data_IF_576813733047
#
_entry.id   IF_576813733047
#
_cell.length_a   1.000
_cell.length_b   1.000
_cell.length_c   1.000
_cell.angle_alpha   90.00
_cell.angle_beta   90.00
_cell.angle_gamma   90.00
#
_symmetry.space_group_name_H-M   'P 1'
#
loop_
_entity.id
_entity.type
_entity.pdbx_description
1 polymer ?
#
# COMPACT_ATOMS: atom_id res chain seq x y z
N UNK A 1 15.58 7.35 0.12
CA UNK A 1 16.90 8.15 0.43
C UNK A 1 16.33 7.80 1.64
N UNK A 2 15.73 7.52 2.73
CA UNK A 2 15.26 7.64 4.03
C UNK A 2 16.38 8.00 5.17
N UNK A 3 17.73 6.88 4.94
CA UNK A 3 18.57 6.81 5.28
C UNK A 3 19.37 8.48 5.66
N UNK A 4 19.59 8.86 4.57
CA UNK A 4 20.07 10.46 4.27
C UNK A 4 18.71 11.35 5.59
N UNK A 5 17.82 11.35 4.95
CA UNK A 5 16.77 11.91 5.38
C UNK A 5 16.90 11.99 7.13
N UNK A 6 17.58 10.69 7.73
CA UNK A 6 17.27 10.49 9.33
C UNK A 6 18.67 10.92 9.71
N UNK A 7 19.62 10.75 8.87
CA UNK A 7 21.02 11.70 9.24
C UNK A 7 20.62 12.97 9.33
N UNK A 8 20.72 13.41 8.50
CA UNK A 8 19.54 15.42 7.45
C UNK A 8 19.50 15.55 9.35
N UNK A 9 18.22 14.70 9.36
CA UNK A 9 17.02 15.65 11.05
C UNK A 9 18.54 15.53 11.85
N UNK A 10 19.15 14.30 12.25
CA UNK A 10 20.02 14.61 13.28
C UNK A 10 21.46 15.12 13.25
N UNK A 11 21.34 15.74 11.88
CA UNK A 11 23.12 16.10 11.92
C UNK A 11 23.33 16.98 13.37
N UNK A 12 23.00 17.98 13.73
CA UNK A 12 23.43 18.68 14.47
C UNK A 12 22.88 18.44 15.91
N UNK A 13 22.10 17.53 15.98
CA UNK A 13 22.29 16.52 17.62
C UNK A 13 23.55 16.21 18.10
N UNK A 14 24.04 17.08 18.94
CA UNK A 14 24.90 17.22 20.12
C UNK A 14 25.67 15.89 20.18
N UNK A 15 24.67 14.46 20.39
CA UNK A 15 24.78 12.89 21.05
C UNK A 15 25.35 12.23 19.89
N UNK A 16 25.45 12.68 18.46
CA UNK A 16 25.62 11.84 17.48
C UNK A 16 26.74 12.82 16.68
N UNK A 17 26.50 14.33 16.82
CA UNK A 17 26.89 15.14 15.71
C UNK A 17 28.19 14.63 15.67
N UNK A 18 29.28 14.15 16.04
CA UNK A 18 30.69 13.78 15.85
C UNK A 18 30.45 12.64 14.95
N UNK A 19 30.23 11.80 15.30
CA UNK A 19 29.73 10.81 14.58
C UNK A 19 29.32 10.69 13.03
N UNK A 20 28.24 11.57 12.97
CA UNK A 20 27.78 12.28 11.73
C UNK A 20 28.48 12.79 11.02
N UNK A 21 29.56 14.03 10.94
CA UNK A 21 30.33 15.11 10.63
C UNK A 21 31.18 14.98 9.32
N UNK A 22 31.50 13.29 9.25
CA UNK A 22 31.94 12.37 8.41
C UNK A 22 31.54 11.82 7.47
N UNK A 23 29.87 11.99 7.34
CA UNK A 23 29.54 11.07 6.70
C UNK A 23 29.02 12.12 5.61
N UNK A 24 29.10 11.46 3.92
CA UNK A 24 28.56 11.94 2.67
C UNK A 24 27.43 12.09 2.78
N UNK A 25 26.82 12.93 3.46
CA UNK A 25 25.58 13.12 3.04
C UNK A 25 24.95 14.09 2.44
N UNK A 26 25.41 14.92 1.72
CA UNK A 26 25.21 15.20 0.23
C UNK A 26 25.24 14.42 -1.12
N UNK A 27 24.62 14.15 -1.89
CA UNK A 27 24.46 14.27 -3.22
C UNK A 27 25.52 14.67 -3.80
N UNK A 28 26.10 14.25 -4.25
CA UNK A 28 27.57 14.48 -5.04
C UNK A 28 26.16 15.00 -6.70
N UNK A 29 26.20 16.21 -7.01
CA UNK A 29 25.22 16.81 -8.63
C UNK A 29 25.83 16.12 -9.54
N UNK A 30 24.72 15.38 -9.61
CA UNK A 30 24.72 14.40 -11.18
C UNK A 30 24.87 12.97 -10.83
N UNK A 31 25.10 12.71 -9.23
CA UNK A 31 24.95 11.18 -9.35
C UNK A 31 24.31 10.67 -8.62
N UNK A 32 23.00 10.01 -8.49
CA UNK A 32 22.38 8.76 -7.43
C UNK A 32 23.28 8.11 -7.12
N UNK A 33 23.41 8.30 -6.05
CA UNK A 33 24.25 7.12 -4.61
C UNK A 33 23.71 5.95 -5.57
N UNK A 34 24.77 5.30 -6.42
CA UNK A 34 24.72 3.71 -6.69
C UNK A 34 25.73 2.85 -6.07
N UNK A 35 26.27 3.41 -5.25
CA UNK A 35 27.40 3.04 -4.57
C UNK A 35 26.98 1.76 -3.23
N UNK A 36 26.78 0.66 -3.22
CA UNK A 36 26.37 0.12 -1.99
C UNK A 36 27.05 -0.14 -0.56
N UNK A 37 28.32 0.49 -0.63
CA UNK A 37 29.00 0.74 0.25
C UNK A 37 28.26 2.13 1.30
N UNK A 38 28.46 2.72 0.52
CA UNK A 38 27.44 4.05 1.13
C UNK A 38 26.59 4.25 1.67
N UNK A 39 25.50 2.85 0.61
CA UNK A 39 24.38 2.96 1.54
C UNK A 39 24.40 2.05 2.71
N UNK A 40 25.32 0.96 3.26
CA UNK A 40 26.10 0.34 4.07
C UNK A 40 26.00 1.51 5.29
N UNK A 41 27.20 2.24 5.16
CA UNK A 41 27.86 3.48 5.92
C UNK A 41 26.78 3.96 6.38
N UNK A 42 25.41 4.71 5.66
CA UNK A 42 23.99 4.90 6.09
C UNK A 42 23.46 4.48 6.40
N UNK A 43 23.01 3.54 6.66
CA UNK A 43 22.51 2.31 7.33
C UNK A 43 22.92 2.39 9.01
N UNK A 44 23.98 1.73 9.23
CA UNK A 44 25.12 1.83 9.89
C UNK A 44 25.13 2.78 10.91
N UNK A 45 25.19 4.17 9.96
CA UNK A 45 24.98 5.31 11.47
C UNK A 45 23.93 5.64 11.75
N UNK A 46 22.82 5.71 11.22
CA UNK A 46 21.43 5.38 11.54
C UNK A 46 21.12 4.50 12.66
N UNK A 47 21.74 3.42 12.41
CA UNK A 47 21.64 2.54 13.64
C UNK A 47 22.04 2.86 14.85
N UNK A 48 23.15 3.14 14.35
CA UNK A 48 24.13 4.06 15.43
C UNK A 48 23.60 5.09 16.66
N UNK A 49 22.79 6.05 15.55
CA UNK A 49 22.01 7.25 15.89
C UNK A 49 20.74 7.05 16.92
N UNK A 50 20.12 5.71 16.16
CA UNK A 50 18.81 5.43 17.29
C UNK A 50 19.26 4.58 18.38
N UNK A 51 20.24 4.14 17.85
CA UNK A 51 20.40 3.16 19.73
C UNK A 51 21.75 4.37 20.86
N UNK A 52 22.27 5.13 20.20
CA UNK A 52 22.43 5.91 21.17
C UNK A 52 22.00 7.02 22.14
N UNK A 53 20.71 7.47 20.81
CA UNK A 53 19.67 8.66 21.41
C UNK A 53 18.63 7.32 22.21
N UNK A 54 18.80 6.07 22.32
CA UNK A 54 17.57 5.09 23.08
C UNK A 54 16.35 5.79 22.36
N UNK A 55 16.26 5.97 20.93
CA UNK A 55 14.88 6.03 20.18
C UNK A 55 14.21 4.55 20.60
N UNK A 56 12.95 5.13 20.65
CA UNK A 56 11.85 4.06 21.07
C UNK A 56 10.92 3.79 19.70
N UNK A 57 10.50 5.11 18.87
CA UNK A 57 9.60 5.24 17.87
C UNK A 57 10.52 6.00 16.54
N UNK A 58 10.00 5.67 15.41
CA UNK A 58 10.43 6.80 14.25
C UNK A 58 9.27 6.91 13.46
N UNK A 59 8.79 7.80 13.39
CA UNK A 59 7.43 8.48 12.93
C UNK A 59 8.26 8.73 11.25
N UNK A 60 7.46 7.90 10.09
CA UNK A 60 7.59 8.35 8.63
C UNK A 60 5.93 8.84 8.52
N UNK A 61 6.48 10.50 7.96
CA UNK A 61 5.39 10.93 7.48
C UNK A 61 4.92 11.05 5.97
N UNK A 62 4.10 11.04 5.42
CA UNK A 62 3.56 10.71 3.76
C UNK A 62 4.40 9.13 3.29
N UNK A 63 4.32 8.60 4.24
CA UNK A 63 4.52 7.21 4.25
C UNK A 63 4.20 6.58 2.56
N UNK A 64 3.19 6.64 2.12
CA UNK A 64 2.79 6.53 0.97
C UNK A 64 4.46 6.97 -0.13
N UNK A 65 4.65 7.94 0.01
CA UNK A 65 6.33 7.48 -1.18
C UNK A 65 6.79 6.65 -0.90
N UNK A 66 7.24 5.72 0.40
CA UNK A 66 7.64 4.43 0.24
C UNK A 66 7.23 3.99 -1.09
N UNK A 67 6.23 3.57 -1.41
CA UNK A 67 5.61 2.80 -2.14
C UNK A 67 5.90 3.49 -4.42
N UNK A 68 6.46 4.43 -3.82
CA UNK A 68 7.53 5.26 -5.38
C UNK A 68 8.84 5.22 -5.45
N UNK A 69 9.06 3.65 -6.04
CA UNK A 69 10.47 3.61 -6.43
C UNK A 69 11.10 3.18 -7.49
N UNK A 70 11.81 3.51 -8.09
CA UNK A 70 12.05 3.47 -9.51
C UNK A 70 12.15 2.04 -9.59
N UNK A 71 12.61 1.78 -11.26
CA UNK A 71 12.94 0.24 -11.21
C UNK A 71 14.58 0.33 -11.01
N UNK A 72 14.87 -0.87 -10.91
CA UNK A 72 14.41 -2.43 -10.61
C UNK A 72 13.41 -2.56 -9.50
N UNK A 73 13.75 -1.84 -8.62
CA UNK A 73 13.30 -2.18 -6.88
C UNK A 73 11.78 -2.06 -7.09
N UNK A 74 11.07 -2.39 -5.79
CA UNK A 74 9.80 -3.11 -6.22
C UNK A 74 9.36 -2.34 -4.32
N UNK A 75 8.19 -1.87 -4.30
CA UNK A 75 7.98 -1.63 -2.82
C UNK A 75 8.02 -2.46 -1.97
N UNK A 76 8.04 -3.92 -2.23
CA UNK A 76 8.40 -5.20 -1.46
C UNK A 76 9.59 -5.11 -1.02
N UNK A 77 10.77 -4.51 -1.84
CA UNK A 77 11.85 -4.41 -0.98
C UNK A 77 12.32 -3.37 -0.13
N UNK A 78 11.47 -2.07 -0.45
CA UNK A 78 11.54 -1.02 1.05
C UNK A 78 10.77 -1.85 2.35
N UNK A 79 9.74 -2.57 2.48
CA UNK A 79 9.20 -3.54 3.29
C UNK A 79 10.56 -4.26 4.06
N UNK A 80 11.10 -5.53 3.48
CA UNK A 80 11.72 -5.96 3.95
C UNK A 80 12.70 -5.23 4.79
N UNK A 81 13.39 -4.01 3.78
CA UNK A 81 14.04 -2.93 4.50
C UNK A 81 13.61 -2.22 5.85
N UNK A 82 12.33 -2.28 6.28
CA UNK A 82 11.91 -1.51 7.53
C UNK A 82 12.02 -2.66 8.54
N UNK A 83 11.61 -3.99 7.89
CA UNK A 83 11.56 -5.12 8.72
C UNK A 83 13.08 -5.32 9.01
N UNK A 84 14.14 -5.39 8.63
CA UNK A 84 15.39 -5.40 8.70
C UNK A 84 16.07 -4.38 9.83
N UNK A 85 15.23 -2.86 9.59
CA UNK A 85 15.93 -1.91 10.60
C UNK A 85 15.03 -2.18 12.21
N UNK A 86 14.05 -2.76 12.12
CA UNK A 86 12.90 -2.73 13.24
C UNK A 86 13.75 -4.33 13.87
N UNK A 87 14.39 -5.01 13.57
CA UNK A 87 14.95 -6.38 13.72
C UNK A 87 16.15 -5.33 14.80
N UNK A 88 16.71 -5.29 13.95
CA UNK A 88 18.11 -4.89 14.56
C UNK A 88 18.10 -3.80 15.60
N UNK A 89 17.12 -2.46 15.65
CA UNK A 89 17.15 -1.85 16.24
C UNK A 89 16.23 -1.74 17.71
N UNK A 90 14.84 -2.45 17.23
CA UNK A 90 13.83 -2.90 18.35
C UNK A 90 13.28 -1.31 18.24
N UNK A 91 13.53 -0.40 17.23
CA UNK A 91 12.75 0.20 17.24
C UNK A 91 10.95 0.37 16.50
N UNK A 92 10.27 0.69 16.79
CA UNK A 92 8.77 1.10 16.42
C UNK A 92 8.50 2.13 14.81
N UNK A 93 8.43 1.83 14.21
CA UNK A 93 8.37 2.40 13.14
C UNK A 93 7.15 2.45 12.44
N UNK A 94 6.35 4.24 12.93
CA UNK A 94 4.88 4.05 12.46
C UNK A 94 5.06 5.10 10.86
N UNK A 95 4.43 4.68 10.39
CA UNK A 95 4.10 4.93 9.13
C UNK A 95 2.78 5.88 8.78
N UNK A 96 2.77 6.86 8.66
CA UNK A 96 1.95 7.96 8.28
C UNK A 96 1.46 8.49 6.88
N UNK A 97 0.27 8.21 6.61
CA UNK A 97 0.01 8.76 5.44
C UNK A 97 -0.99 9.01 4.60
N UNK A 98 -1.65 9.23 3.58
CA UNK A 98 -3.11 9.01 2.90
C UNK A 98 -3.73 7.88 2.72
N UNK A 99 -4.45 7.46 1.86
CA UNK A 99 -4.71 6.21 1.62
C UNK A 99 -4.30 5.08 0.85
N UNK A 100 -3.41 6.03 0.15
CA UNK A 100 -2.69 4.76 -1.20
C UNK A 100 -1.73 4.05 0.34
N UNK A 101 -0.95 4.26 1.69
CA UNK A 101 -0.47 3.42 1.93
C UNK A 101 -0.99 2.29 2.83
N UNK A 102 -2.49 2.23 2.41
CA UNK A 102 -3.58 0.98 2.44
C UNK A 102 -2.79 0.04 1.73
N UNK A 103 -2.10 0.34 0.46
CA UNK A 103 -1.79 -1.26 -0.69
C UNK A 103 -0.41 -1.66 -0.07
N UNK A 104 0.37 -0.64 0.97
CA UNK A 104 1.32 -0.68 1.05
C UNK A 104 1.63 -2.47 1.71
N UNK A 105 0.87 -2.31 2.53
CA UNK A 105 0.99 -3.73 3.87
C UNK A 105 0.72 -4.81 3.33
N UNK A 106 -0.21 -4.77 2.01
CA UNK A 106 -1.11 -6.20 1.34
C UNK A 106 0.17 -6.34 0.04
N UNK A 107 1.60 -5.87 0.25
CA UNK A 107 2.50 -6.42 -0.39
C UNK A 107 3.12 -7.46 -0.07
N UNK A 108 3.31 -8.27 1.14
CA UNK A 108 3.70 -9.49 1.90
C UNK A 108 3.31 -9.95 2.94
N UNK A 109 2.65 -11.07 3.03
CA UNK A 109 2.23 -11.88 4.71
C UNK A 109 3.27 -11.83 5.30
N UNK A 110 4.85 -11.74 5.49
CA UNK A 110 5.60 -11.37 6.41
C UNK A 110 5.61 -10.29 6.82
N UNK A 111 5.06 -8.90 6.35
CA UNK A 111 4.98 -7.54 7.10
C UNK A 111 3.63 -7.32 7.43
N UNK A 112 2.93 -8.49 6.61
CA UNK A 112 1.19 -8.28 7.43
C UNK A 112 1.19 -8.79 8.56
N UNK A 113 2.21 -9.85 9.03
CA UNK A 113 1.78 -10.08 10.37
C UNK A 113 2.83 -9.10 11.80
N UNK A 114 3.47 -7.83 11.20
CA UNK A 114 3.87 -7.37 11.82
C UNK A 114 3.67 -5.86 12.18
N UNK A 115 2.62 -5.69 10.88
CA UNK A 115 1.88 -4.19 10.81
C UNK A 115 0.73 -4.57 11.88
N UNK A 116 0.38 -3.07 12.27
CA UNK A 116 -0.87 -3.04 12.63
C UNK A 116 -1.62 -1.82 11.98
N UNK A 117 -3.00 -2.01 11.59
CA UNK A 117 -3.03 -0.53 10.86
C UNK A 117 -3.99 -0.13 11.52
N UNK A 118 -3.98 1.65 11.77
CA UNK A 118 -5.23 2.02 12.60
C UNK A 118 -5.51 3.07 11.62
N UNK A 119 -6.86 3.13 11.47
CA UNK A 119 -7.42 3.81 10.40
C UNK A 119 -8.42 4.81 10.70
N UNK A 120 -7.47 6.56 10.52
CA UNK A 120 -8.48 7.36 10.65
C UNK A 120 -9.43 8.20 9.50
N UNK A 121 -10.53 7.33 10.12
CA UNK A 121 -11.88 8.18 8.99
C UNK A 121 -12.28 10.20 9.58
N UNK A 122 -12.99 10.37 8.65
CA UNK A 122 -13.24 11.87 8.97
C UNK A 122 -14.37 11.32 9.88
N UNK A 123 -14.92 12.57 10.81
CA UNK A 123 -16.35 12.22 11.44
C UNK A 123 -17.12 12.65 10.78
N UNK A 124 -17.94 11.41 10.73
CA UNK A 124 -19.41 11.25 10.11
C UNK A 124 -20.41 11.70 10.84
N UNK A 125 -21.70 12.54 9.75
CA UNK A 125 -22.41 13.32 10.40
C UNK A 125 -23.65 12.81 10.97
N UNK A 126 -23.53 11.29 10.38
CA UNK A 126 -24.90 10.42 10.89
C UNK A 126 -24.44 10.22 12.22
N UNK A 127 -23.23 9.62 12.58
CA UNK A 127 -22.96 9.06 14.11
C UNK A 127 -22.91 10.44 15.43
N UNK A 128 -24.45 10.07 16.18
CA UNK A 128 -24.08 11.35 17.48
C UNK A 128 -23.11 11.16 18.00
N UNK A 129 -22.40 10.22 18.31
CA UNK A 129 -21.01 10.27 19.17
C UNK A 129 -19.70 10.70 18.16
N UNK A 130 -19.64 10.92 17.16
CA UNK A 130 -18.92 11.68 16.48
C UNK A 130 -19.08 12.81 16.43
N UNK A 131 -20.38 12.90 15.88
CA UNK A 131 -20.95 14.68 16.38
C UNK A 131 -20.24 15.33 17.48
N UNK A 132 -21.16 14.81 18.53
CA UNK A 132 -19.96 14.98 19.86
C UNK A 132 -18.23 15.74 20.13
N UNK A 133 -18.22 14.47 19.48
CA UNK A 133 -16.19 14.63 19.61
C UNK A 133 -16.04 15.63 18.58
N UNK A 134 -16.85 15.48 16.89
CA UNK A 134 -16.47 16.88 16.38
C UNK A 134 -16.73 18.19 16.96
N UNK A 135 -18.10 18.38 17.81
CA UNK A 135 -18.24 19.51 18.74
C UNK A 135 -16.78 19.83 20.14
N UNK A 136 -16.49 18.76 20.14
CA UNK A 136 -15.87 19.01 21.15
C UNK A 136 -14.00 19.36 20.64
N UNK A 137 -14.02 18.77 19.62
CA UNK A 137 -12.77 19.37 19.03
C UNK A 137 -12.60 20.72 18.79
N UNK A 138 -14.13 21.46 17.73
CA UNK A 138 -14.12 22.51 17.08
C UNK A 138 -14.06 23.47 18.43
N UNK A 139 -15.05 23.34 19.96
CA UNK A 139 -14.71 23.57 21.03
C UNK A 139 -13.24 24.00 21.65
N UNK A 140 -12.53 23.30 21.16
CA UNK A 140 -10.89 23.21 21.96
C UNK A 140 -10.22 23.98 20.88
N UNK A 141 -10.62 23.67 19.63
CA UNK A 141 -9.64 24.88 18.82
C UNK A 141 -10.48 26.31 19.02
N UNK A 142 -11.55 26.58 19.34
CA UNK A 142 -11.82 27.99 19.04
C UNK A 142 -11.44 28.75 20.50
N UNK A 143 -10.86 28.10 21.76
CA UNK A 143 -10.31 27.90 22.94
C UNK A 143 -9.12 28.68 22.85
N UNK A 144 -8.37 28.38 21.89
CA UNK A 144 -6.98 28.50 21.95
C UNK A 144 -7.06 29.81 20.98
N UNK A 145 -8.23 30.48 19.90
CA UNK A 145 -7.72 31.91 19.41
C UNK A 145 -7.25 33.19 20.18
N UNK A 146 -6.28 33.48 19.71
CA UNK A 146 -6.03 34.53 20.80
C UNK A 146 -6.82 35.90 19.90
N UNK A 147 -8.00 35.69 19.80
CA UNK A 147 -9.02 37.19 19.29
C UNK A 147 -10.29 36.62 20.08
N UNK A 148 -11.09 37.79 20.22
CA UNK A 148 -12.24 38.14 21.13
C UNK A 148 -13.05 36.96 20.00
N UNK A 149 -13.81 35.92 20.64
CA UNK A 149 -14.45 34.54 19.87
C UNK A 149 -15.78 34.50 20.93
N UNK A 150 -16.83 34.33 20.00
CA UNK A 150 -18.06 34.15 20.59
C UNK A 150 -18.37 32.93 20.77
N UNK A 151 -17.73 31.77 21.55
CA UNK A 151 -17.43 30.27 21.44
C UNK A 151 -19.02 29.71 21.80
N UNK A 152 -19.81 30.34 22.34
CA UNK A 152 -21.05 29.82 22.19
C UNK A 152 -21.88 29.69 21.10
N UNK A 153 -22.45 31.01 20.27
CA UNK A 153 -22.35 31.06 18.91
C UNK A 153 -21.68 30.28 17.84
N UNK A 154 -20.87 29.86 17.84
CA UNK A 154 -19.47 29.55 16.75
C UNK A 154 -19.84 27.85 17.23
N UNK A 155 -20.15 27.40 18.22
CA UNK A 155 -20.98 26.61 18.39
C UNK A 155 -21.64 25.86 18.29
N UNK A 156 -22.87 26.94 18.34
CA UNK A 156 -24.27 26.43 17.70
C UNK A 156 -24.17 26.47 15.91
N UNK A 157 -22.98 26.55 15.41
CA UNK A 157 -22.79 26.50 14.11
C UNK A 157 -21.71 25.19 13.51
N UNK A 158 -21.99 24.58 14.40
CA UNK A 158 -20.82 23.24 14.58
C UNK A 158 -21.14 22.43 13.09
N UNK A 159 -22.16 21.95 12.95
CA UNK A 159 -22.40 21.19 11.54
C UNK A 159 -22.27 22.24 10.39
N UNK A 160 -22.48 23.67 10.19
CA UNK A 160 -21.31 24.14 8.72
C UNK A 160 -20.09 24.33 9.26
N UNK A 161 -19.11 24.14 10.49
CA UNK A 161 -17.64 23.84 10.51
C UNK A 161 -17.22 22.19 9.32
N UNK A 162 -18.30 21.24 10.26
CA UNK A 162 -18.06 19.92 9.72
C UNK A 162 -18.19 19.88 8.14
N UNK A 163 -19.52 20.19 7.71
CA UNK A 163 -19.28 20.13 6.92
C UNK A 163 -18.49 21.03 5.24
N UNK A 164 -18.26 21.97 5.92
CA UNK A 164 -17.03 23.06 5.43
C UNK A 164 -15.60 22.24 5.68
N UNK A 165 -15.22 21.30 6.82
CA UNK A 165 -14.00 20.99 6.56
C UNK A 165 -14.76 19.75 6.37
N UNK A 166 -15.69 19.01 5.68
CA UNK A 166 -15.50 17.95 5.49
C UNK A 166 -15.03 17.03 6.64
N UNK A 167 -15.50 17.11 7.47
CA UNK A 167 -15.59 15.99 8.84
C UNK A 167 -13.90 16.42 9.20
N UNK A 168 -13.30 16.53 8.42
CA UNK A 168 -11.49 16.76 8.81
C UNK A 168 -10.72 17.75 9.81
N UNK A 169 -11.06 17.31 11.20
CA UNK A 169 -10.30 18.60 11.74
C UNK A 169 -9.17 18.66 11.60
N UNK A 170 -8.32 18.15 10.81
CA UNK A 170 -6.57 18.67 10.23
C UNK A 170 -7.23 19.94 9.06
N UNK A 171 -8.33 20.01 8.37
CA UNK A 171 -9.01 21.16 7.75
C UNK A 171 -9.34 22.15 8.21
N UNK A 172 -10.39 21.76 9.17
CA UNK A 172 -10.83 22.42 9.95
C UNK A 172 -9.67 23.45 11.03
N UNK A 173 -8.72 22.93 11.47
CA UNK A 173 -7.57 23.21 11.84
C UNK A 173 -7.00 24.75 10.97
N UNK A 174 -6.55 24.05 10.41
CA UNK A 174 -5.18 24.79 9.27
C UNK A 174 -6.59 26.23 8.84
N UNK A 175 -8.35 26.13 8.74
CA UNK A 175 -8.78 27.10 7.97
C UNK A 175 -8.84 28.04 9.32
N UNK A 176 -9.22 27.55 10.41
CA UNK A 176 -9.06 28.67 11.31
C UNK A 176 -7.75 29.20 11.82
N UNK A 177 -6.77 28.78 11.87
CA UNK A 177 -5.19 29.25 11.60
C UNK A 177 -5.29 30.60 10.26
N UNK A 178 -5.53 30.22 9.22
CA UNK A 178 -5.61 30.77 8.60
C UNK A 178 -6.65 32.36 8.30
N UNK A 179 -7.64 31.69 8.98
CA UNK A 179 -8.32 33.40 9.18
C UNK A 179 -7.75 33.80 10.31
N UNK A 180 -7.67 33.36 11.27
CA UNK A 180 -6.88 34.26 12.81
C UNK A 180 -5.57 34.79 11.93
N UNK A 181 -5.07 33.82 10.92
CA UNK A 181 -3.45 35.06 10.55
C UNK A 181 -3.75 36.28 9.79
N UNK A 182 -4.66 35.89 9.00
CA UNK A 182 -5.10 36.90 8.10
C UNK A 182 -5.61 38.10 9.29
N UNK A 183 -6.77 37.78 10.24
CA UNK A 183 -6.97 38.81 11.02
C UNK A 183 -6.05 39.52 11.58
N UNK A 184 -5.05 39.08 12.26
CA UNK A 184 -4.31 39.31 12.86
C UNK A 184 -3.09 40.40 11.70
N UNK A 185 -3.11 39.87 10.95
CA UNK A 185 -2.44 40.83 10.09
C UNK A 185 -2.88 41.95 9.50
N UNK A 186 -4.40 42.11 10.03
CA UNK A 186 -5.22 43.08 9.60
C UNK A 186 -5.36 44.30 10.57
N UNK A 187 -5.00 43.92 11.79
CA UNK A 187 -5.38 43.90 13.22
C UNK A 187 -6.41 44.35 13.42
N UNK A 188 -7.59 43.24 13.10
CA UNK A 188 -8.77 42.37 13.80
C UNK A 188 -8.71 42.02 15.31
N UNK A 189 -9.18 42.18 15.68
CA UNK A 189 -9.09 41.93 17.33
C UNK A 189 -10.54 40.90 17.27
N UNK A 190 -11.18 40.56 16.50
CA UNK A 190 -12.71 39.37 16.99
C UNK A 190 -12.35 38.71 15.88
N UNK A 191 -12.99 37.32 16.19
CA UNK A 191 -13.15 36.12 14.81
C UNK A 191 -14.70 36.52 14.60
N UNK A 192 -15.19 36.60 13.42
CA UNK A 192 -16.08 36.39 13.10
C UNK A 192 -16.81 35.13 12.26
N UNK A 193 -18.09 34.98 11.92
CA UNK A 193 -18.86 33.76 10.73
C UNK A 193 -18.37 34.29 9.49
N UNK A 194 -18.05 35.52 9.65
CA UNK A 194 -17.90 36.37 7.88
C UNK A 194 -16.67 36.22 7.25
N UNK A 195 -15.85 36.62 8.72
CA UNK A 195 -14.15 36.11 8.57
C UNK A 195 -13.94 34.51 8.04
N UNK A 196 -14.78 33.54 8.95
CA UNK A 196 -14.41 32.32 8.46
C UNK A 196 -15.03 32.45 7.37
N UNK A 197 -15.97 31.93 6.52
CA UNK A 197 -16.78 32.38 4.99
C UNK A 197 -15.93 32.85 4.59
N UNK A 198 -14.91 33.58 4.43
CA UNK A 198 -14.12 34.60 3.27
C UNK A 198 -12.65 33.59 3.60
N UNK A 199 -12.26 32.82 4.16
CA UNK A 199 -11.18 32.13 4.56
C UNK A 199 -11.81 30.67 4.36
N UNK A 200 -12.24 30.25 3.99
CA UNK A 200 -12.89 28.83 3.84
C UNK A 200 -12.57 27.88 2.57
N UNK A 201 -12.53 26.67 2.10
CA UNK A 201 -12.10 26.34 0.95
C UNK A 201 -13.03 26.82 0.05
N UNK A 202 -12.75 27.14 -1.34
CA UNK A 202 -13.74 27.44 -2.20
C UNK A 202 -14.02 25.65 -2.44
N UNK A 203 -15.76 25.69 -3.09
CA UNK A 203 -16.45 25.08 -3.02
C UNK A 203 -15.76 23.68 -4.46
N UNK A 204 -14.88 23.98 -5.04
CA UNK A 204 -13.77 22.96 -6.10
C UNK A 204 -13.12 22.23 -5.57
N UNK A 205 -12.39 23.14 -4.67
CA UNK A 205 -11.59 22.15 -3.50
C UNK A 205 -12.23 21.52 -2.59
N UNK A 206 -13.48 21.87 -2.11
CA UNK A 206 -14.43 21.00 -1.22
C UNK A 206 -14.91 19.59 -1.97
N UNK A 207 -15.11 19.75 -3.21
CA UNK A 207 -15.89 19.05 -4.11
C UNK A 207 -14.32 18.09 -3.74
N UNK A 208 -13.24 18.18 -4.63
CA UNK A 208 -12.50 17.56 -4.69
C UNK A 208 -11.93 16.52 -3.33
N UNK A 209 -11.64 17.40 -2.43
CA UNK A 209 -11.35 16.94 -1.06
C UNK A 209 -12.65 15.47 -0.77
N UNK A 210 -14.00 16.03 -0.86
CA UNK A 210 -15.04 15.17 -0.93
C UNK A 210 -14.88 13.48 -1.53
N UNK A 211 -14.72 13.76 -2.64
CA UNK A 211 -14.19 12.74 -3.66
C UNK A 211 -13.52 11.67 -2.83
N UNK A 212 -12.23 12.47 -2.88
CA UNK A 212 -10.88 12.03 -2.15
C UNK A 212 -11.24 11.24 -1.01
N UNK A 213 -11.41 11.98 0.28
CA UNK A 213 -11.83 11.61 1.18
C UNK A 213 -12.85 10.02 1.14
N UNK A 214 -13.98 9.62 0.27
CA UNK A 214 -15.19 8.69 -0.14
C UNK A 214 -14.46 7.61 -1.09
N UNK A 215 -13.55 7.89 -1.89
CA UNK A 215 -12.87 7.01 -2.58
C UNK A 215 -11.88 6.39 -1.94
N UNK A 216 -10.79 6.79 -0.70
CA UNK A 216 -10.34 6.43 -0.16
C UNK A 216 -10.89 5.60 1.25
N UNK A 217 -12.01 6.06 1.82
CA UNK A 217 -12.77 5.43 3.02
C UNK A 217 -13.45 4.49 2.23
N UNK A 218 -13.95 4.17 1.13
CA UNK A 218 -14.46 2.83 0.42
C UNK A 218 -13.03 2.27 -0.07
N UNK A 219 -12.10 2.46 -0.20
CA UNK A 219 -10.61 1.43 -0.77
C UNK A 219 -10.80 0.93 0.33
N UNK A 220 -10.70 1.35 1.83
CA UNK A 220 -10.21 0.52 2.72
C UNK A 220 -11.24 -0.13 3.16
N UNK A 221 -12.51 0.08 3.06
CA UNK A 221 -13.93 -0.82 3.50
C UNK A 221 -14.11 -1.64 2.63
N UNK A 222 -13.94 -1.74 1.25
CA UNK A 222 -13.83 -2.87 0.29
C UNK A 222 -12.98 -3.88 0.52
N UNK A 223 -11.66 -3.23 0.45
CA UNK A 223 -10.59 -3.81 1.10
C UNK A 223 -10.65 -4.87 2.13
N UNK A 224 -11.05 -4.59 3.40
CA UNK A 224 -11.31 -5.89 4.47
C UNK A 224 -12.36 -6.79 4.32
N UNK A 225 -13.76 -6.17 3.50
CA UNK A 225 -14.30 -7.25 3.27
C UNK A 225 -14.22 -7.99 1.99
N UNK A 226 -13.53 -7.43 1.14
CA UNK A 226 -12.82 -8.70 0.12
C UNK A 226 -11.83 -10.00 0.85
N UNK A 227 -11.04 -8.55 1.55
CA UNK A 227 -10.05 -9.89 2.26
C UNK A 227 -10.65 -11.21 3.10
N UNK A 228 -11.97 -10.67 4.46
CA UNK A 228 -12.64 -11.30 4.48
C UNK A 228 -13.10 -12.18 4.08
N UNK A 229 -14.17 -12.16 2.98
CA UNK A 229 -14.41 -13.19 1.65
C UNK A 229 -13.60 -14.14 1.51
N UNK A 230 -12.56 -13.48 0.97
CA UNK A 230 -11.67 -14.77 0.25
C UNK A 230 -10.82 -15.14 1.76
N UNK A 231 -10.33 -15.23 2.59
CA UNK A 231 -9.80 -15.60 4.29
C UNK A 231 -11.15 -16.80 4.10
N UNK A 232 -12.93 -16.71 4.47
CA UNK A 232 -13.29 -17.65 4.55
C UNK A 232 -13.50 -18.31 2.91
N UNK A 233 -13.15 -18.63 2.05
CA UNK A 233 -13.08 -19.17 0.97
C UNK A 233 -12.02 -20.21 0.58
N UNK A 234 -10.99 -19.76 1.43
CA UNK A 234 -9.90 -20.01 1.69
C UNK A 234 -9.91 -21.26 2.56
N UNK A 235 -10.72 -20.99 3.46
CA UNK A 235 -10.84 -21.48 4.65
C UNK A 235 -11.54 -22.85 4.67
N UNK A 236 -12.58 -22.90 3.54
CA UNK A 236 -13.66 -23.51 3.29
C UNK A 236 -13.55 -24.98 3.03
N UNK A 237 -12.51 -24.44 1.77
CA UNK A 237 -12.34 -25.77 1.09
C UNK A 237 -11.35 -26.52 1.63
N UNK A 238 -11.72 -28.01 1.98
CA UNK A 238 -10.72 -28.95 2.32
C UNK A 238 -9.64 -28.80 1.20
N UNK A 239 -8.36 -28.97 1.73
CA UNK A 239 -6.86 -29.38 1.01
C UNK A 239 -7.42 -30.31 -0.11
N UNK A 240 -7.14 -30.89 -1.44
CA UNK A 240 -7.95 -31.41 -2.64
C UNK A 240 -6.15 -31.99 -2.46
N UNK A 241 -5.94 -33.49 -1.77
CA UNK A 241 -4.64 -34.71 -1.31
C UNK A 241 -4.46 -34.30 -2.39
N UNK A 242 -3.20 -34.25 -3.11
CA UNK A 242 -3.04 -34.35 -5.08
C UNK A 242 -3.33 -36.36 -4.90
N UNK A 243 -3.30 -36.87 -5.67
CA UNK A 243 -4.10 -38.44 -6.34
C UNK A 243 -2.27 -39.17 -6.16
N UNK A 244 -2.60 -39.71 -4.75
CA UNK A 244 -1.14 -40.85 -5.12
C UNK A 244 -1.01 -41.50 -6.05
N UNK A 245 0.21 -41.50 -6.68
CA UNK A 245 0.79 -42.34 -8.05
C UNK A 245 0.04 -43.77 -7.92
N UNK A 246 -0.94 -44.34 -8.22
CA UNK A 246 -0.89 -45.66 -8.42
C UNK A 246 0.30 -46.58 -8.82
N UNK A 247 0.64 -46.86 -8.76
CA UNK A 247 1.77 -48.15 -9.75
C UNK A 247 1.20 -49.14 -9.56
N UNK A 248 0.59 -49.83 -10.51
CA UNK A 248 0.45 -51.20 -11.18
C UNK A 248 1.23 -51.07 -12.69
N UNK A 249 2.07 -52.01 -12.83
CA UNK A 249 1.92 -53.24 -13.60
C UNK A 249 3.34 -54.06 -13.59
N UNK A 250 3.17 -55.21 -13.50
CA UNK A 250 4.31 -56.33 -13.56
C UNK A 250 4.67 -56.09 -14.88
N UNK A 251 6.49 -57.72 -14.73
CA UNK A 251 7.22 -58.36 -15.26
C UNK A 251 8.05 -58.55 -14.72
N UNK A 252 8.82 -59.64 -15.30
CA UNK A 252 8.33 -60.77 -15.06
C UNK A 252 10.10 -61.71 -14.45
N UNK A 253 9.72 -63.09 -13.92
CA UNK A 253 10.70 -63.91 -13.15
C UNK A 253 11.33 -64.30 -14.25
N UNK A 254 12.59 -65.10 -14.07
CA UNK A 254 12.71 -66.24 -13.33
C UNK A 254 13.25 -66.73 -12.20
N UNK A 255 13.06 -68.10 -11.37
CA UNK A 255 13.57 -68.62 -10.36
C UNK A 255 14.79 -69.45 -10.12
N UNK A 256 15.45 -69.07 -9.36
CA UNK A 256 16.37 -70.26 -8.78
C UNK A 256 16.42 -70.31 -7.41
N UNK A 257 16.52 -72.23 -7.03
CA UNK A 257 15.74 -72.81 -5.85
C UNK A 257 16.53 -72.95 -4.73
N UNK A 258 16.69 -72.41 -3.74
CA UNK A 258 17.15 -73.76 -2.82
C UNK A 258 16.45 -73.79 -0.83
N UNK A 259 16.28 -74.93 -0.69
CA UNK A 259 15.43 -75.44 0.86
C UNK A 259 16.01 -75.03 2.03
N UNK A 260 15.16 -75.10 3.15
CA UNK A 260 15.74 -74.75 4.20
C UNK A 260 16.55 -76.04 5.53
N UNK A 261 17.14 -75.19 6.78
CA UNK A 261 17.39 -75.39 7.80
C UNK A 261 18.92 -76.10 7.90
N UNK A 262 19.43 -76.36 9.67
CA UNK A 262 19.69 -75.75 10.47
C UNK A 262 20.40 -75.86 11.22
N UNK A 263 20.10 -74.77 12.19
CA UNK A 263 21.39 -74.34 13.59
C UNK A 263 22.59 -74.85 13.44
N UNK A 264 23.79 -74.08 14.35
CA UNK A 264 24.54 -74.63 15.23
C UNK A 264 25.47 -73.18 16.02
N UNK A 265 25.69 -73.44 17.27
CA UNK A 265 26.11 -72.41 18.13
C UNK A 265 27.36 -71.77 18.30
N UNK A 266 27.54 -70.30 18.41
CA UNK A 266 28.75 -69.99 19.07
C UNK A 266 29.98 -69.55 18.79
N UNK A 267 30.91 -68.48 18.65
CA UNK A 267 30.74 -66.97 19.69
C UNK A 267 31.30 -65.83 18.93
N UNK A 268 30.60 -64.88 19.72
CA UNK A 268 30.65 -63.28 19.96
C UNK A 268 32.56 -62.97 19.27
N UNK A 269 32.47 -61.92 18.43
CA UNK A 269 33.48 -61.02 19.07
C UNK A 269 32.81 -59.73 18.28
N UNK A 270 33.23 -58.63 19.75
CA UNK A 270 33.59 -57.69 19.39
C UNK A 270 33.13 -56.40 18.81
N UNK A 271 32.19 -55.18 19.46
CA UNK A 271 32.14 -53.79 19.30
C UNK A 271 32.68 -52.87 18.06
N UNK A 272 32.48 -52.70 17.05
CA UNK A 272 32.79 -51.97 16.36
C UNK A 272 32.36 -50.50 16.16
N UNK A 273 33.16 -49.52 16.25
CA UNK A 273 33.07 -48.63 17.01
C UNK A 273 32.30 -47.32 15.94
N UNK A 274 31.70 -46.55 16.85
CA UNK A 274 30.42 -45.09 16.44
C UNK A 274 31.08 -44.80 14.82
N UNK A 275 29.89 -45.09 13.64
CA UNK A 275 30.25 -44.24 12.60
C UNK A 275 29.55 -43.43 12.86
N UNK A 276 30.52 -41.75 12.65
CA UNK A 276 30.36 -40.75 12.12
C UNK A 276 29.60 -40.83 11.06
N UNK A 277 27.88 -40.53 11.16
CA UNK A 277 27.48 -40.54 9.53
C UNK A 277 27.54 -39.10 8.94
N UNK A 278 28.71 -39.24 8.03
CA UNK A 278 29.65 -37.96 7.05
C UNK A 278 28.03 -38.06 6.08
N UNK A 279 27.02 -37.35 5.97
CA UNK A 279 26.52 -37.15 4.84
C UNK A 279 27.33 -35.71 3.90
N UNK A 280 27.68 -36.60 2.92
CA UNK A 280 27.73 -35.34 1.72
C UNK A 280 27.11 -34.19 1.50
N UNK A 281 28.00 -33.05 1.51
CA UNK A 281 27.15 -31.65 1.16
C UNK A 281 25.57 -31.78 0.08
N UNK A 282 25.04 -32.34 0.03
CA UNK A 282 23.54 -32.46 -0.95
C UNK A 282 22.41 -31.46 -0.27
N UNK A 283 22.13 -30.52 -1.40
CA UNK A 283 21.36 -29.89 -1.06
C UNK A 283 19.39 -30.43 -1.09
N UNK A 284 18.92 -30.42 -0.08
CA UNK A 284 17.68 -30.60 -0.11
C UNK A 284 16.58 -30.08 -1.19
N UNK A 285 16.20 -30.62 -1.82
CA UNK A 285 15.05 -29.61 -2.73
C UNK A 285 13.89 -29.04 -2.04
N UNK A 286 14.05 -27.74 -1.57
CA UNK A 286 13.36 -26.83 -1.82
C UNK A 286 12.09 -26.53 -2.42
N UNK A 287 10.99 -26.66 -2.36
CA UNK A 287 10.24 -27.22 -3.33
C UNK A 287 9.91 -26.57 -4.47
N UNK A 288 9.94 -26.85 -5.69
CA UNK A 288 9.65 -26.52 -6.55
C UNK A 288 8.21 -25.38 -6.62
N UNK A 289 9.26 -23.55 -6.85
CA UNK A 289 8.34 -22.29 -6.81
C UNK A 289 7.83 -22.97 -8.57
N UNK A 290 6.68 -23.20 -8.02
CA UNK A 290 5.56 -22.34 -9.50
C UNK A 290 5.96 -21.34 -10.38
N UNK A 291 6.69 -21.52 -11.25
CA UNK A 291 7.21 -20.86 -12.57
C UNK A 291 5.53 -20.00 -12.98
N UNK A 292 4.74 -19.54 -12.11
CA UNK A 292 3.61 -18.37 -12.47
C UNK A 292 4.66 -17.71 -13.87
N UNK A 293 4.10 -18.79 -15.14
CA UNK A 293 4.00 -17.32 -16.35
C UNK A 293 3.40 -16.38 -16.28
N UNK A 294 4.21 -15.10 -16.62
CA UNK A 294 3.51 -14.10 -16.54
C UNK A 294 2.46 -13.45 -17.64
N UNK A 295 1.61 -14.03 -16.87
CA UNK A 295 0.38 -13.66 -18.34
C UNK A 295 0.34 -12.13 -17.98
N UNK A 296 0.90 -11.42 -18.86
CA UNK A 296 0.49 -9.92 -18.68
C UNK A 296 -0.31 -9.46 -19.51
N UNK A 297 -1.40 -10.56 -20.11
CA UNK A 297 -2.98 -9.89 -20.49
C UNK A 297 -3.48 -9.33 -19.54
N UNK A 298 -4.58 -8.32 -19.86
CA UNK A 298 -5.39 -7.38 -19.02
C UNK A 298 -6.91 -8.83 -18.70
N UNK A 299 -7.27 -8.27 -17.56
CA UNK A 299 -8.58 -9.29 -17.16
C UNK A 299 -9.46 -8.94 -18.03
N UNK A 300 -9.62 -7.32 -18.82
CA UNK A 300 -10.92 -7.26 -19.84
C UNK A 300 -10.54 -8.21 -20.96
N UNK A 301 -9.44 -8.17 -21.77
CA UNK A 301 -9.10 -8.76 -22.63
C UNK A 301 -9.93 -9.90 -23.63
N UNK A 302 -10.31 -9.60 -25.04
CA UNK A 302 -11.03 -10.65 -25.57
C UNK A 302 -12.55 -10.57 -24.98
N UNK A 303 -13.09 -9.63 -24.31
CA UNK A 303 -14.52 -9.73 -23.78
C UNK A 303 -15.41 -9.31 -25.24
N UNK A 304 -16.60 -9.60 -25.12
CA UNK A 304 -17.57 -8.88 -25.98
C UNK A 304 -17.87 -7.52 -25.03
N UNK A 305 -17.93 -6.64 -25.39
CA UNK A 305 -18.94 -5.38 -24.93
C UNK A 305 -20.03 -5.36 -25.65
N UNK A 306 -21.14 -4.75 -24.43
CA UNK A 306 -22.54 -4.48 -25.19
C UNK A 306 -22.30 -2.91 -25.86
N UNK A 307 -21.63 -2.37 -27.05
CA UNK A 307 -21.11 -1.91 -27.51
C UNK A 307 -22.16 -1.73 -29.14
N UNK A 308 -23.37 -0.73 -29.89
CA UNK A 308 -23.66 -1.32 -30.69
C UNK A 308 -22.99 -0.34 -31.91
N UNK A 309 -23.13 -1.34 -32.73
CA UNK A 309 -21.93 -0.64 -34.33
C UNK A 309 -22.94 0.29 -34.77
N UNK A 310 -24.03 0.62 -34.68
CA UNK A 310 -25.05 1.89 -34.82
C UNK A 310 -24.52 3.23 -34.02
N UNK A 311 -24.61 2.91 -32.93
CA UNK A 311 -23.55 4.43 -32.15
C UNK A 311 -22.43 4.42 -32.61
N UNK A 312 -21.93 3.90 -32.52
CA UNK A 312 -19.82 4.03 -33.42
C UNK A 312 -19.89 4.27 -34.43
N UNK A 313 -21.07 4.38 -35.44
CA UNK A 313 -20.53 4.51 -37.12
C UNK A 313 -21.20 6.05 -36.91
N UNK A 314 -22.41 6.07 -36.01
CA UNK A 314 -22.91 7.73 -35.98
C UNK A 314 -22.07 8.60 -35.16
N UNK A 315 -21.58 8.29 -34.68
CA UNK A 315 -20.25 9.09 -34.21
C UNK A 315 -18.62 9.05 -34.25
N UNK A 316 -18.55 8.45 -35.34
CA UNK A 316 -17.40 8.52 -36.31
C UNK A 316 -15.93 8.27 -34.98
N UNK A 317 -16.04 7.40 -34.01
CA UNK A 317 -15.03 7.25 -33.21
C UNK A 317 -15.15 5.67 -33.30
N UNK A 318 -13.62 5.40 -33.28
CA UNK A 318 -13.87 3.75 -33.69
C UNK A 318 -12.48 3.53 -32.26
N UNK A 319 -12.37 4.21 -31.09
CA UNK A 319 -11.45 4.21 -30.22
C UNK A 319 -11.90 3.75 -28.87
N UNK A 320 -11.78 2.61 -28.08
CA UNK A 320 -12.21 2.47 -26.91
C UNK A 320 -11.33 2.12 -25.69
N UNK A 321 -11.47 2.64 -24.38
CA UNK A 321 -10.88 2.57 -23.35
C UNK A 321 -10.71 1.60 -22.56
N UNK A 322 -10.19 0.64 -21.83
CA UNK A 322 -10.40 -0.40 -21.39
C UNK A 322 -11.03 0.23 -19.95
N UNK A 323 -11.85 -0.71 -19.12
CA UNK A 323 -12.32 -0.37 -18.01
C UNK A 323 -11.96 -0.45 -16.59
N UNK A 324 -10.71 -1.90 -16.80
CA UNK A 324 -10.14 -2.51 -15.98
C UNK A 324 -8.35 -1.51 -16.09
N UNK A 325 -7.83 -1.40 -17.12
CA UNK A 325 -6.80 -0.87 -17.23
C UNK A 325 -6.31 0.10 -17.90
N UNK A 326 -7.23 0.86 -18.54
CA UNK A 326 -7.78 2.16 -19.07
C UNK A 326 -6.85 2.21 -19.97
N UNK A 327 -6.46 1.28 -21.17
CA UNK A 327 -5.99 1.11 -22.34
C UNK A 327 -6.93 1.30 -23.44
N UNK A 328 -6.33 2.46 -24.00
CA UNK A 328 -6.61 3.12 -25.52
C UNK A 328 -6.63 1.93 -26.51
N UNK A 329 -8.02 1.04 -27.31
CA UNK A 329 -7.48 0.38 -28.15
C UNK A 329 -8.22 0.82 -29.30
N UNK A 330 -8.01 0.79 -30.83
CA UNK A 330 -8.87 0.69 -31.83
C UNK A 330 -9.75 -0.33 -32.12
N UNK A 331 -11.04 -0.51 -32.01
CA UNK A 331 -12.07 -1.69 -32.41
C UNK A 331 -11.99 -1.48 -33.73
N UNK A 332 -11.85 -2.94 -34.41
CA UNK A 332 -12.38 -3.49 -35.50
C UNK A 332 -13.64 -4.47 -35.52
N UNK A 333 -15.11 -3.85 -36.77
CA UNK A 333 -15.97 -4.61 -35.95
C UNK A 333 -16.18 -5.74 -36.74
N UNK A 334 -16.46 -6.95 -36.90
CA UNK A 334 -16.28 -7.90 -37.00
C UNK A 334 -17.87 -8.74 -36.87
N UNK A 335 -18.67 -8.99 -37.84
CA UNK A 335 -20.12 -9.06 -37.66
C UNK A 335 -20.69 -8.26 -37.00
N UNK A 336 -21.91 -9.11 -36.04
CA UNK A 336 -22.68 -8.30 -34.99
C UNK A 336 -22.29 -8.17 -33.57
N UNK A 337 -21.27 -8.45 -33.33
CA UNK A 337 -20.75 -8.11 -31.88
C UNK A 337 -19.35 -8.01 -31.58
N UNK A 338 -19.25 -6.61 -31.01
CA UNK A 338 -17.96 -6.49 -30.72
C UNK A 338 -17.26 -6.08 -29.53
N UNK A 339 -16.00 -7.10 -29.99
CA UNK A 339 -15.25 -7.49 -29.27
C UNK A 339 -13.85 -6.49 -28.83
N UNK A 340 -13.44 -6.49 -27.45
CA UNK A 340 -12.42 -5.82 -27.18
C UNK A 340 -11.36 -6.87 -27.11
N UNK A 341 -10.22 -5.41 -28.48
CA UNK A 341 -9.14 -6.46 -28.92
C UNK A 341 -8.39 -6.95 -27.28
N UNK A 342 -7.58 -8.11 -27.80
CA UNK A 342 -6.18 -8.77 -27.08
C UNK A 342 -5.62 -7.75 -26.24
N UNK A 343 -4.97 -7.45 -25.35
CA UNK A 343 -4.10 -6.77 -24.71
C UNK A 343 -3.41 -7.29 -23.51
N UNK A 344 -2.32 -5.97 -23.39
CA UNK A 344 -1.57 -6.16 -22.15
C UNK A 344 -1.96 -5.25 -20.81
N UNK A 345 -1.85 -5.68 -19.53
CA UNK A 345 -2.46 -4.57 -18.53
C UNK A 345 -1.15 -3.29 -18.74
N UNK A 346 -1.96 -2.19 -18.40
CA UNK A 346 -1.58 -1.11 -18.89
C UNK A 346 -0.77 -0.74 -17.21
N UNK A 347 0.36 -0.34 -18.00
CA UNK A 347 1.15 -0.29 -16.45
C UNK A 347 1.54 1.59 -16.27
N UNK A 348 0.93 2.50 -16.87
CA UNK A 348 1.05 3.61 -16.62
C UNK A 348 -0.63 4.33 -16.66
N UNK A 349 -0.31 5.58 -15.58
CA UNK A 349 -1.58 5.84 -15.10
C UNK A 349 -2.06 7.47 -16.06
N UNK A 350 -1.50 7.73 -17.33
CA UNK A 350 -1.98 8.83 -18.08
C UNK A 350 -2.90 9.05 -18.38
N UNK A 351 -3.85 10.32 -18.00
CA UNK A 351 -4.80 10.32 -18.27
C UNK A 351 -5.06 10.21 -20.03
N UNK A 352 -6.09 9.02 -20.61
CA UNK A 352 -6.21 9.42 -22.04
C UNK A 352 -6.86 10.99 -22.37
N UNK A 353 -6.23 11.83 -23.35
CA UNK A 353 -6.76 13.10 -24.03
C UNK A 353 -7.16 13.38 -25.40
N UNK A 354 -7.76 11.92 -25.75
CA UNK A 354 -8.55 11.77 -27.26
C UNK A 354 -9.76 10.87 -26.58
N UNK A 355 -10.61 11.61 -28.06
CA UNK A 355 -12.01 11.32 -27.51
C UNK A 355 -12.17 9.63 -27.79
N UNK A 356 -12.84 9.11 -26.74
CA UNK A 356 -12.99 7.41 -27.14
C UNK A 356 -14.56 7.42 -26.03
N UNK A 357 -14.25 6.44 -26.56
CA UNK A 357 -15.77 4.86 -25.71
C UNK A 357 -15.00 4.56 -24.37
N UNK A 358 -15.84 5.38 -23.12
CA UNK A 358 -15.40 4.36 -22.17
C UNK A 358 -16.80 4.18 -21.40
N UNK A 359 -16.44 3.24 -20.46
CA UNK A 359 -17.54 2.22 -19.52
C UNK A 359 -17.96 3.03 -18.41
N UNK A 360 -19.23 3.29 -18.16
CA UNK A 360 -19.51 4.26 -16.58
C UNK A 360 -20.35 3.72 -16.36
N UNK A 361 -21.01 3.35 -15.22
CA UNK A 361 -21.93 2.37 -14.43
C UNK A 361 -22.74 1.67 -15.62
N UNK A 362 -22.10 0.84 -15.93
CA UNK A 362 -22.40 -0.47 -16.76
C UNK A 362 -22.83 0.05 -18.43
N UNK A 363 -22.70 1.63 -18.73
CA UNK A 363 -23.23 1.84 -19.90
C UNK A 363 -21.78 2.62 -20.95
N UNK A 364 -21.74 2.72 -22.10
CA UNK A 364 -20.71 3.20 -22.36
C UNK A 364 -20.67 4.62 -23.49
N UNK A 365 -20.14 5.05 -22.75
CA UNK A 365 -20.50 6.77 -23.24
C UNK A 365 -19.14 7.37 -24.26
N UNK A 366 -19.50 8.13 -24.32
CA UNK A 366 -18.44 9.23 -25.37
C UNK A 366 -17.65 10.22 -24.19
N UNK A 367 -15.98 9.74 -23.77
CA UNK A 367 -15.89 10.83 -23.11
C UNK A 367 -14.64 11.77 -24.00
N UNK A 368 -14.55 12.45 -23.72
CA UNK A 368 -12.99 13.39 -24.32
C UNK A 368 -13.28 14.76 -25.28
N UNK A 369 -14.36 15.38 -24.99
CA UNK A 369 -14.62 16.76 -25.68
C UNK A 369 -13.08 17.39 -24.89
#
# INVERSE_FOLDING_TARGET
DYYRQVLVQLRNHAAVKDHLMNLALSPKLGRKSSDAAEWLDMRDAVIYALERLQVKAVFIDEAQHLMRVEPPFKPVDQLDWLKGMTNRTNVLHILVGNYDLYDFRNLSGQAARRGRDLHFPRYHLESQVECEEFAGALRYLLERVPLITDLESLLLHWQWFADWSIGCVGILRDWVVDTVAALCEEGKTTLTIEALKEHALQPDQRVRLEMEVRAGERKVEAGKARSAQQLQELTSKPAKTPPTPSNQTTSSVPQAETTPAPHSDVPLPKRPETRKIERAPQRDPVGEGVVTGNTTKCVFSGRVIELSLRNMRDAGILKVECPECLSLRGLTPQGEAIRFPSHDSRKTRTPNRETRWAKWEGTWELVGR
#
